data_IF_841973253221
#
_entry.id   IF_841973253221
#
_cell.length_a   1.000
_cell.length_b   1.000
_cell.length_c   1.000
_cell.angle_alpha   90.00
_cell.angle_beta   90.00
_cell.angle_gamma   90.00
#
_symmetry.space_group_name_H-M   'P 1'
#
loop_
_entity.id
_entity.type
_entity.pdbx_description
1 polymer ?
#
# COMPACT_ATOMS: atom_id res chain seq x y z
N UNK A 1 34.02 -21.58 -24.85
CA UNK A 1 32.75 -22.27 -23.69
C UNK A 1 33.15 -21.71 -22.47
N UNK A 2 32.55 -21.13 -21.68
CA UNK A 2 32.90 -21.38 -20.52
C UNK A 2 33.20 -22.11 -19.58
N UNK A 3 34.08 -22.97 -19.47
CA UNK A 3 34.69 -24.15 -18.38
C UNK A 3 34.30 -23.76 -16.81
N UNK A 4 33.45 -25.36 -16.30
CA UNK A 4 32.99 -24.93 -14.76
C UNK A 4 34.30 -24.71 -13.70
N UNK A 5 34.60 -24.20 -12.92
CA UNK A 5 35.42 -24.80 -12.25
C UNK A 5 34.97 -25.16 -10.90
N UNK A 6 35.58 -26.17 -10.28
CA UNK A 6 35.36 -26.58 -9.05
C UNK A 6 36.15 -26.10 -8.07
N UNK A 7 35.48 -25.61 -6.66
CA UNK A 7 35.94 -24.98 -5.81
C UNK A 7 35.23 -25.37 -4.12
N UNK A 8 36.54 -25.57 -3.42
CA UNK A 8 35.41 -26.11 -1.82
C UNK A 8 35.76 -24.99 -1.07
N UNK A 9 34.74 -25.05 0.11
CA UNK A 9 34.74 -24.00 0.87
C UNK A 9 34.15 -24.40 2.35
N UNK A 10 34.52 -23.99 3.39
CA UNK A 10 34.11 -24.36 4.97
C UNK A 10 32.67 -24.03 4.69
N UNK A 11 32.30 -23.03 3.97
CA UNK A 11 30.90 -22.72 4.38
C UNK A 11 29.93 -21.45 3.20
N UNK A 12 29.06 -21.33 3.14
CA UNK A 12 28.50 -21.27 2.19
C UNK A 12 27.83 -19.90 2.39
N UNK A 13 27.63 -18.80 1.91
CA UNK A 13 25.91 -17.69 1.89
C UNK A 13 25.48 -17.17 0.83
N UNK A 14 24.10 -17.37 0.76
CA UNK A 14 23.59 -17.11 -0.24
C UNK A 14 22.60 -15.43 -0.07
N UNK A 15 23.78 -14.49 -0.84
CA UNK A 15 22.80 -13.69 -0.84
C UNK A 15 22.42 -12.59 -2.12
N UNK A 16 21.92 -13.58 -2.76
CA UNK A 16 21.52 -13.48 -4.75
C UNK A 16 19.69 -12.46 -4.24
N UNK A 17 19.99 -12.01 -3.66
CA UNK A 17 18.47 -11.40 -3.45
C UNK A 17 17.16 -12.28 -3.37
N UNK A 18 16.45 -11.43 -4.57
CA UNK A 18 14.99 -12.26 -5.06
C UNK A 18 15.09 -13.14 -6.57
N UNK A 19 16.80 -13.42 -6.77
CA UNK A 19 16.93 -13.99 -7.90
C UNK A 19 16.22 -15.48 -7.74
N UNK A 20 15.97 -16.37 -8.96
CA UNK A 20 15.39 -17.23 -9.11
C UNK A 20 16.27 -17.92 -8.96
N UNK A 21 17.68 -18.18 -9.65
CA UNK A 21 18.62 -19.23 -9.09
C UNK A 21 19.01 -19.51 -7.89
N UNK A 22 18.77 -18.52 -7.17
CA UNK A 22 19.29 -18.37 -5.45
C UNK A 22 17.97 -19.36 -4.82
N UNK A 23 16.62 -19.43 -5.05
CA UNK A 23 15.55 -19.93 -4.71
C UNK A 23 15.80 -21.12 -4.72
N UNK A 24 16.17 -21.82 -6.36
CA UNK A 24 16.14 -22.79 -6.89
C UNK A 24 17.83 -23.66 -5.70
N UNK A 25 18.90 -23.11 -5.65
CA UNK A 25 19.95 -23.06 -5.07
C UNK A 25 19.98 -23.98 -4.10
N UNK A 26 18.99 -22.68 -2.95
CA UNK A 26 18.05 -22.93 -1.69
C UNK A 26 17.29 -24.35 -1.72
N UNK A 27 16.71 -24.72 -2.32
CA UNK A 27 15.71 -25.73 -2.78
C UNK A 27 16.65 -26.97 -2.60
N UNK A 28 17.75 -27.46 -3.48
CA UNK A 28 18.82 -28.18 -4.43
C UNK A 28 19.18 -28.31 -2.63
N UNK A 29 19.33 -28.20 -1.39
CA UNK A 29 19.88 -28.14 -0.44
C UNK A 29 18.52 -28.40 0.55
N UNK A 30 17.81 -28.70 0.46
CA UNK A 30 16.64 -29.02 1.34
C UNK A 30 15.83 -28.26 1.79
N UNK A 31 15.72 -26.97 1.71
CA UNK A 31 15.00 -26.05 2.30
C UNK A 31 13.82 -25.72 1.54
N UNK A 32 12.25 -25.66 1.99
CA UNK A 32 11.32 -24.80 1.31
C UNK A 32 10.87 -23.63 1.54
N UNK A 33 11.45 -23.29 0.05
CA UNK A 33 11.23 -21.72 -0.84
C UNK A 33 9.14 -21.49 -0.13
N UNK A 34 9.22 -20.48 0.60
CA UNK A 34 7.51 -19.88 0.68
C UNK A 34 7.78 -18.80 -0.69
N UNK A 35 6.51 -19.44 -1.53
CA UNK A 35 6.28 -18.51 -2.78
C UNK A 35 6.35 -17.26 -2.70
N UNK A 36 7.09 -16.51 -3.26
CA UNK A 36 7.37 -14.85 -3.17
C UNK A 36 6.10 -14.04 -3.70
N UNK A 37 5.26 -13.18 -3.18
CA UNK A 37 4.81 -12.51 -3.08
C UNK A 37 4.84 -10.79 -3.28
N UNK A 38 3.79 -9.72 -5.03
CA UNK A 38 4.55 -8.32 -4.24
C UNK A 38 4.13 -8.08 -3.39
N UNK A 39 5.10 -6.68 -3.27
CA UNK A 39 4.84 -6.07 -1.99
C UNK A 39 5.48 -4.63 -2.14
N UNK A 40 5.62 -3.60 -1.36
CA UNK A 40 6.04 -2.32 -1.76
C UNK A 40 5.25 -1.81 -2.99
N UNK A 41 4.08 -1.89 -2.71
CA UNK A 41 3.43 -1.23 -4.59
C UNK A 41 2.54 -0.20 -3.99
N UNK A 42 2.43 0.52 -5.71
CA UNK A 42 1.84 1.86 -5.85
C UNK A 42 0.26 1.22 -6.04
N UNK A 43 -0.80 1.83 -4.92
CA UNK A 43 -2.02 1.14 -5.52
C UNK A 43 -2.49 1.50 -6.53
N UNK A 44 -3.32 0.43 -7.77
CA UNK A 44 -3.99 1.51 -8.49
C UNK A 44 -5.64 1.76 -8.35
N UNK A 45 -5.96 2.90 -8.41
CA UNK A 45 -7.84 2.82 -8.01
C UNK A 45 -7.93 3.25 -9.49
N UNK A 46 -9.24 2.28 -9.26
CA UNK A 46 -9.11 2.03 -10.81
C UNK A 46 -10.21 3.63 -11.93
N UNK A 47 -11.27 3.49 -11.47
CA UNK A 47 -12.46 4.62 -11.63
C UNK A 47 -12.00 5.78 -10.76
N UNK A 48 -11.72 5.71 -9.87
CA UNK A 48 -11.47 7.39 -8.88
C UNK A 48 -10.26 8.04 -9.21
N UNK A 49 -9.61 7.76 -10.24
CA UNK A 49 -8.66 9.10 -10.77
C UNK A 49 -9.35 9.29 -12.28
N UNK A 50 -10.16 9.07 -12.69
CA UNK A 50 -10.70 8.85 -14.28
C UNK A 50 -11.34 10.06 -14.05
N UNK A 51 -11.97 10.63 -14.88
CA UNK A 51 -12.92 11.90 -15.32
C UNK A 51 -14.15 11.45 -14.50
N UNK A 52 -14.38 12.73 -13.69
CA UNK A 52 -15.96 12.48 -12.71
C UNK A 52 -15.35 11.20 -11.45
N UNK A 53 -14.03 11.25 -11.36
CA UNK A 53 -13.91 10.26 -10.25
C UNK A 53 -13.32 10.91 -8.96
N UNK A 54 -13.50 10.30 -7.78
CA UNK A 54 -13.23 11.38 -6.80
C UNK A 54 -11.86 11.86 -6.19
N UNK A 55 -10.60 11.26 -7.16
CA UNK A 55 -9.49 11.51 -6.98
C UNK A 55 -8.56 12.35 -8.10
N UNK A 56 -10.28 12.64 -9.10
CA UNK A 56 -9.68 12.93 -10.56
C UNK A 56 -9.58 14.27 -10.63
N UNK A 57 -8.02 14.83 -10.88
CA UNK A 57 -6.97 15.77 -11.27
C UNK A 57 -6.67 16.07 -10.28
N UNK A 58 -6.58 15.13 -8.86
CA UNK A 58 -6.23 15.55 -7.50
C UNK A 58 -4.70 15.12 -7.49
N UNK A 59 -3.79 14.29 -8.62
CA UNK A 59 -2.18 14.12 -8.68
C UNK A 59 -1.32 14.70 -8.63
N UNK A 60 -0.74 14.48 -7.66
CA UNK A 60 0.44 15.33 -7.04
C UNK A 60 -0.03 16.01 -5.95
N UNK A 61 -1.18 16.04 -5.56
CA UNK A 61 -1.63 16.36 -3.95
C UNK A 61 -0.90 15.41 -3.16
N UNK A 62 -0.31 15.74 -2.17
CA UNK A 62 0.64 15.17 -0.84
C UNK A 62 -0.10 15.16 0.42
N UNK A 63 -0.57 14.13 0.78
CA UNK A 63 -1.36 14.45 2.61
C UNK A 63 -0.33 13.90 3.55
N UNK A 64 0.19 14.60 4.37
CA UNK A 64 1.24 14.00 5.19
C UNK A 64 0.77 13.27 6.52
N UNK A 65 -0.43 13.27 6.56
CA UNK A 65 -0.93 12.35 7.79
C UNK A 65 -2.79 11.61 7.44
N UNK A 66 -2.56 10.62 6.24
CA UNK A 66 -3.66 9.90 5.97
C UNK A 66 -3.88 8.36 6.71
N UNK A 67 -5.02 7.61 6.55
CA UNK A 67 -4.66 6.23 6.98
C UNK A 67 -5.45 5.72 6.10
N UNK A 68 -4.62 4.59 5.41
CA UNK A 68 -5.46 3.52 4.43
C UNK A 68 -5.73 2.58 4.70
N UNK A 69 -6.92 1.95 4.56
CA UNK A 69 -7.02 0.63 5.47
C UNK A 69 -7.63 -0.48 3.61
N UNK A 70 -7.01 -1.58 4.13
CA UNK A 70 -7.30 -2.43 3.16
C UNK A 70 -8.29 -3.47 4.34
N UNK A 71 -9.83 -4.30 4.04
CA UNK A 71 -10.95 -4.65 3.96
C UNK A 71 -10.74 -6.18 3.53
N UNK A 72 -10.23 -7.37 3.86
CA UNK A 72 -10.49 -8.47 3.32
C UNK A 72 -11.52 -9.87 4.23
N UNK A 73 -11.56 -10.61 3.65
CA UNK A 73 -12.28 -11.71 4.28
C UNK A 73 -11.70 -12.68 4.78
N UNK A 74 -11.01 -13.34 5.89
CA UNK A 74 -11.04 -14.15 6.30
C UNK A 74 -11.80 -15.82 6.11
N UNK A 75 -11.19 -17.06 5.43
CA UNK A 75 -12.32 -17.67 5.03
C UNK A 75 -12.61 -18.95 6.12
N UNK A 76 -14.20 -18.54 6.87
CA UNK A 76 -14.91 -19.24 8.28
C UNK A 76 -15.07 -17.86 9.37
N UNK A 77 -14.34 -17.22 8.64
CA UNK A 77 -14.74 -16.04 9.73
C UNK A 77 -16.14 -14.61 9.10
N UNK A 78 -16.99 -14.52 10.18
CA UNK A 78 -18.29 -14.06 9.99
C UNK A 78 -18.27 -12.32 9.45
N UNK A 79 -17.05 -11.50 9.85
CA UNK A 79 -16.76 -10.74 9.69
C UNK A 79 -15.85 -10.17 8.99
N UNK A 80 -15.55 -9.40 7.91
CA UNK A 80 -14.27 -9.18 7.24
C UNK A 80 -13.17 -8.58 8.29
N UNK A 81 -11.68 -9.00 8.07
CA UNK A 81 -10.47 -8.31 8.46
C UNK A 81 -10.26 -6.94 8.25
N UNK A 82 -9.56 -6.13 8.32
CA UNK A 82 -8.88 -4.91 8.24
C UNK A 82 -7.50 -4.47 8.84
N UNK A 83 -6.36 -4.14 7.95
CA UNK A 83 -4.64 -3.98 8.12
C UNK A 83 -5.21 -2.26 7.19
N UNK A 84 -4.54 -1.83 8.31
CA UNK A 84 -4.48 -0.14 8.20
C UNK A 84 -2.68 0.46 8.16
N UNK A 85 -2.52 1.27 8.06
CA UNK A 85 -1.43 1.99 7.76
C UNK A 85 -2.03 3.64 7.70
N UNK A 86 -1.35 4.44 8.88
CA UNK A 86 -0.96 5.83 8.62
C UNK A 86 0.43 6.78 8.27
N UNK A 87 0.65 7.53 7.66
CA UNK A 87 1.31 8.56 7.01
C UNK A 87 1.15 9.28 6.00
N UNK A 88 2.35 9.57 5.74
CA UNK A 88 2.14 10.26 3.68
C UNK A 88 1.42 9.45 3.27
N UNK A 89 0.68 10.49 2.18
CA UNK A 89 0.20 9.76 0.90
C UNK A 89 0.37 10.73 -0.09
N UNK A 90 0.46 9.93 -0.74
CA UNK A 90 0.79 10.69 -2.65
C UNK A 90 -0.17 10.17 -3.51
N UNK A 91 -1.27 11.20 -3.81
CA UNK A 91 -2.53 11.11 -4.97
C UNK A 91 -1.44 11.22 -6.37
N UNK A 92 -1.40 10.35 -7.25
CA UNK A 92 -1.16 10.16 -8.67
C UNK A 92 -2.38 9.40 -10.09
N UNK A 93 -1.57 9.63 -11.16
CA UNK A 93 -2.65 9.54 -11.96
C UNK A 93 -3.36 8.10 -12.22
N UNK A 94 -2.83 7.35 -11.44
CA UNK A 94 -3.28 5.72 -11.74
C UNK A 94 -3.75 5.39 -10.14
N UNK A 95 -3.30 6.04 -8.88
CA UNK A 95 -4.25 5.86 -8.13
C UNK A 95 -3.77 6.46 -6.73
N UNK A 96 -2.57 5.44 -5.54
CA UNK A 96 -2.33 6.11 -4.51
C UNK A 96 -0.37 5.63 -4.19
N UNK A 97 0.29 6.09 -3.72
CA UNK A 97 1.47 5.85 -3.55
C UNK A 97 2.26 6.95 -2.24
N UNK A 98 3.21 6.55 -1.50
CA UNK A 98 3.61 7.39 -0.71
C UNK A 98 3.71 6.14 0.64
N UNK A 99 4.47 6.83 1.68
CA UNK A 99 5.19 5.44 2.73
C UNK A 99 3.59 4.47 3.51
N UNK A 100 2.69 5.11 3.61
CA UNK A 100 1.27 4.76 3.98
C UNK A 100 0.90 3.52 3.36
N UNK A 101 0.18 3.74 1.83
CA UNK A 101 -0.20 2.71 0.58
C UNK A 101 1.48 1.91 0.74
N UNK A 102 2.46 1.91 0.34
CA UNK A 102 3.72 0.84 0.29
C UNK A 102 3.62 0.15 1.43
N UNK A 103 3.48 0.73 2.91
CA UNK A 103 4.07 -0.32 4.24
C UNK A 103 2.09 -1.03 4.47
N UNK A 104 1.40 -0.47 3.56
CA UNK A 104 0.17 -1.05 3.90
C UNK A 104 0.32 -2.26 2.77
N UNK A 105 1.00 -2.31 1.47
CA UNK A 105 1.10 -3.12 0.17
C UNK A 105 2.11 -4.37 0.88
N UNK A 106 3.21 -3.89 1.76
CA UNK A 106 3.88 -4.82 2.68
C UNK A 106 3.25 -5.53 3.65
N UNK A 107 2.90 -4.53 4.29
CA UNK A 107 1.76 -5.83 5.90
C UNK A 107 1.08 -6.86 5.24
N UNK A 108 -0.08 -6.18 4.29
CA UNK A 108 -0.96 -6.81 3.69
C UNK A 108 -0.78 -7.45 2.53
N UNK A 109 0.64 -7.92 2.06
CA UNK A 109 0.66 -8.55 0.77
C UNK A 109 0.42 -9.76 0.46
N UNK A 110 0.07 -10.76 1.34
CA UNK A 110 -0.74 -11.98 0.88
C UNK A 110 -2.26 -11.34 0.78
N UNK A 111 -2.67 -11.01 1.96
CA UNK A 111 -4.18 -10.64 1.96
C UNK A 111 -4.45 -9.92 0.37
N UNK A 112 -4.01 -8.77 -0.26
CA UNK A 112 -3.75 -8.35 -1.44
C UNK A 112 -3.47 -9.76 -2.85
N UNK A 113 -2.65 -10.54 -2.20
CA UNK A 113 -2.71 -11.08 -3.05
C UNK A 113 -3.68 -12.67 -3.08
N UNK A 114 -4.26 -12.64 -2.20
CA UNK A 114 -5.72 -13.77 -1.89
C UNK A 114 -6.78 -13.15 -2.68
N UNK A 115 -6.59 -11.90 -2.77
CA UNK A 115 -7.90 -11.14 -3.59
C UNK A 115 -7.90 -10.61 -4.64
N UNK A 116 -6.76 -11.53 -5.33
CA UNK A 116 -6.41 -10.72 -6.49
C UNK A 116 -5.77 -9.25 -7.26
N UNK A 117 -5.25 -8.52 -6.48
CA UNK A 117 -5.15 -7.65 -6.04
C UNK A 117 -6.35 -6.31 -6.08
N UNK A 118 -7.41 -7.38 -5.95
CA UNK A 118 -8.77 -6.14 -6.12
C UNK A 118 -9.41 -6.12 -4.87
N UNK A 119 -9.72 -4.99 -4.60
CA UNK A 119 -11.19 -4.76 -3.26
C UNK A 119 -10.75 -3.54 -3.46
N UNK A 120 -11.71 -3.04 -2.02
CA UNK A 120 -12.17 -1.69 -1.58
C UNK A 120 -10.93 -1.45 -0.45
N UNK A 121 -10.16 -0.10 -0.87
CA UNK A 121 -9.57 0.80 0.46
C UNK A 121 -10.46 2.01 1.11
N UNK A 122 -10.03 2.03 2.01
CA UNK A 122 -10.78 3.13 2.83
C UNK A 122 -9.62 4.13 3.45
N UNK A 123 -9.57 5.53 2.87
CA UNK A 123 -9.03 6.31 3.44
C UNK A 123 -9.53 7.34 4.02
N UNK A 124 -8.61 7.45 5.38
CA UNK A 124 -9.01 9.02 5.81
C UNK A 124 -8.33 9.82 5.91
N UNK A 125 -8.16 11.09 5.61
CA UNK A 125 -7.47 12.00 4.90
C UNK A 125 -7.11 13.16 5.91
N UNK A 126 -7.89 13.36 7.23
CA UNK A 126 -8.24 13.71 8.27
C UNK A 126 -7.98 13.03 9.15
N UNK A 127 -6.79 12.19 9.61
CA UNK A 127 -6.19 10.82 10.76
C UNK A 127 -6.09 11.60 12.07
N UNK A 128 -6.20 12.99 11.80
CA UNK A 128 -5.71 13.86 13.33
C UNK A 128 -6.90 14.36 13.73
N UNK A 129 -7.43 14.65 13.04
CA UNK A 129 -8.64 15.48 13.70
C UNK A 129 -9.57 14.56 14.55
N UNK A 130 -10.21 13.21 14.35
CA UNK A 130 -10.39 12.50 14.85
C UNK A 130 -11.65 11.50 13.92
N UNK A 131 -12.77 11.64 14.78
CA UNK A 131 -13.82 11.09 14.46
C UNK A 131 -14.89 11.76 13.43
N UNK A 132 -15.99 11.24 12.91
CA UNK A 132 -16.71 12.38 12.16
C UNK A 132 -17.59 13.45 12.87
N UNK A 133 -18.03 13.44 14.40
CA UNK A 133 -18.15 14.78 14.39
C UNK A 133 -16.99 15.26 14.39
N UNK A 134 -15.98 15.19 15.49
CA UNK A 134 -15.12 16.46 14.99
C UNK A 134 -14.59 16.96 13.72
N UNK A 135 -13.97 16.23 12.63
CA UNK A 135 -14.67 16.36 11.30
C UNK A 135 -15.28 17.90 11.39
N UNK A 136 -16.43 17.21 11.79
CA UNK A 136 -17.91 17.81 11.53
C UNK A 136 -17.80 19.24 11.66
N UNK A 137 -17.30 19.79 12.89
CA UNK A 137 -17.27 20.42 13.62
C UNK A 137 -16.03 21.40 13.38
N UNK A 138 -14.67 20.95 12.78
CA UNK A 138 -13.92 21.78 12.34
C UNK A 138 -14.42 22.45 10.99
N UNK A 139 -15.11 21.84 10.55
CA UNK A 139 -15.16 22.12 8.80
C UNK A 139 -16.56 23.38 9.14
N UNK A 140 -17.22 23.16 10.26
CA UNK A 140 -18.27 23.95 10.64
C UNK A 140 -17.24 25.52 11.14
N UNK A 141 -16.50 25.68 11.62
CA UNK A 141 -15.68 26.68 12.43
C UNK A 141 -15.18 26.94 11.15
N UNK A 142 -14.19 26.78 9.88
CA UNK A 142 -13.49 26.80 8.97
C UNK A 142 -14.71 27.72 7.95
N UNK A 143 -15.60 26.84 7.66
CA UNK A 143 -16.65 27.80 6.88
C UNK A 143 -17.49 29.25 7.23
N UNK A 144 -17.65 29.23 8.92
CA UNK A 144 -17.66 30.75 9.38
C UNK A 144 -17.00 31.76 9.73
N UNK A 145 -15.78 31.21 9.00
CA UNK A 145 -14.22 32.12 9.03
C UNK A 145 -14.25 33.62 7.88
N UNK A 146 -14.41 34.45 7.79
CA UNK A 146 -14.71 35.31 6.83
C UNK A 146 -13.39 35.38 5.86
N UNK A 147 -12.38 35.12 6.46
CA UNK A 147 -11.24 35.19 6.21
C UNK A 147 -10.76 34.19 4.38
N UNK A 148 -11.64 33.07 5.02
CA UNK A 148 -11.30 31.77 3.78
C UNK A 148 -12.04 32.48 2.44
N UNK A 149 -13.00 32.69 2.51
CA UNK A 149 -14.30 32.88 1.35
C UNK A 149 -13.32 34.03 0.49
N UNK A 150 -12.39 34.49 0.41
CA UNK A 150 -11.99 35.52 -0.38
C UNK A 150 -10.85 35.14 -1.25
N UNK A 151 -10.93 33.58 -1.04
CA UNK A 151 -9.64 32.77 -2.03
C UNK A 151 -10.71 31.79 -2.88
N UNK A 152 -11.99 32.15 -3.31
CA UNK A 152 -12.19 31.19 -4.89
C UNK A 152 -12.08 32.04 -5.91
N UNK A 153 -11.17 32.04 -6.28
CA UNK A 153 -10.64 32.51 -7.85
C UNK A 153 -11.14 31.42 -8.79
#
# INVERSE_FOLDING_TARGET
GKVAQLMEFDALILATGSSPEGHEFAKSMGHTIINPVPSLFTMRLANDVKEGGMLYDLSGLSVPEATVAFRFQVPGQKSKRSIKQTGPLLITHHGISGPAPLKLSAFAAREFHNENYRGTLHINFASEIGNGSDIEQVLQNESSDPTLNRKRV
#
